data_IF_767967379447
#
_entry.id   IF_767967379447
#
_cell.length_a   1.000
_cell.length_b   1.000
_cell.length_c   1.000
_cell.angle_alpha   90.00
_cell.angle_beta   90.00
_cell.angle_gamma   90.00
#
_symmetry.space_group_name_H-M   'P 1'
#
loop_
_entity.id
_entity.type
_entity.pdbx_description
1 polymer ?
#
# COMPACT_ATOMS: atom_id res chain seq x y z
N UNK A 1 -11.65 -9.20 8.65
CA UNK A 1 -10.64 -8.10 8.65
C UNK A 1 -11.38 -7.02 7.78
N UNK A 2 -10.85 -5.71 8.16
CA UNK A 2 -11.33 -4.37 7.56
C UNK A 2 -9.47 -4.13 7.19
N UNK A 3 -10.44 -3.38 5.73
CA UNK A 3 -9.09 -2.49 4.46
C UNK A 3 -9.24 -1.07 5.00
N UNK A 4 -8.30 -0.52 5.60
CA UNK A 4 -8.05 0.78 5.77
C UNK A 4 -7.45 1.55 4.80
N UNK A 5 -7.61 2.22 3.81
CA UNK A 5 -6.76 3.12 2.91
C UNK A 5 -6.81 4.26 3.40
N UNK A 6 -5.39 5.09 3.61
CA UNK A 6 -5.31 6.24 4.33
C UNK A 6 -4.98 7.15 2.79
N UNK A 7 -5.35 8.08 2.93
CA UNK A 7 -4.92 9.07 1.91
C UNK A 7 -3.35 9.87 2.74
N UNK A 8 -2.10 10.24 1.83
CA UNK A 8 -1.11 10.96 2.05
C UNK A 8 -1.81 12.17 1.87
N UNK A 9 -1.96 13.15 2.93
CA UNK A 9 -1.67 14.77 2.39
C UNK A 9 -0.64 15.65 2.91
N UNK A 10 0.26 14.93 3.59
CA UNK A 10 1.61 15.84 3.65
C UNK A 10 2.31 15.05 4.74
N UNK A 11 2.44 13.93 5.50
CA UNK A 11 2.84 12.93 6.54
C UNK A 11 4.08 12.28 5.48
N UNK A 12 5.00 11.74 6.97
CA UNK A 12 6.13 10.85 6.56
C UNK A 12 5.79 9.67 6.57
N UNK A 13 5.58 8.62 5.66
CA UNK A 13 5.35 7.37 5.38
C UNK A 13 6.20 6.26 7.12
N UNK A 14 7.18 6.80 7.48
CA UNK A 14 7.51 6.26 7.84
C UNK A 14 7.08 5.78 9.33
N UNK A 15 6.29 7.51 9.98
CA UNK A 15 5.73 7.48 11.31
C UNK A 15 4.55 6.66 11.26
N UNK A 16 3.84 6.02 9.97
CA UNK A 16 3.04 4.83 9.61
C UNK A 16 3.44 3.79 10.03
N UNK A 17 4.62 3.52 9.38
CA UNK A 17 5.25 2.05 9.24
C UNK A 17 5.43 2.08 10.55
N UNK A 18 5.93 2.82 11.76
CA UNK A 18 6.35 2.53 13.03
C UNK A 18 5.05 1.83 14.21
N UNK A 19 3.30 2.13 13.30
CA UNK A 19 2.35 1.75 13.92
C UNK A 19 2.14 0.42 13.54
N UNK A 20 2.80 -0.22 12.69
CA UNK A 20 2.69 -1.50 11.63
C UNK A 20 2.88 -3.05 12.81
N UNK A 21 1.87 -3.77 13.12
CA UNK A 21 2.48 -4.88 13.81
C UNK A 21 2.88 -6.12 12.88
N UNK A 22 3.27 -5.89 11.67
CA UNK A 22 3.62 -6.78 10.11
C UNK A 22 3.69 -5.99 9.33
N UNK A 23 4.68 -5.45 8.66
CA UNK A 23 4.70 -4.44 7.55
C UNK A 23 5.00 -5.64 6.44
N UNK A 24 3.88 -5.20 5.16
CA UNK A 24 4.12 -5.96 3.72
C UNK A 24 4.62 -5.14 3.17
N UNK A 25 6.11 -5.54 3.19
CA UNK A 25 7.08 -5.14 2.59
C UNK A 25 7.17 -5.67 1.25
N UNK A 26 6.56 -6.71 0.25
CA UNK A 26 6.60 -6.75 -0.92
C UNK A 26 5.41 -5.97 -1.36
N UNK A 27 4.03 -5.32 -0.73
CA UNK A 27 3.66 -4.21 -1.47
C UNK A 27 4.10 -2.94 -1.88
N UNK A 28 5.68 -2.68 -1.28
CA UNK A 28 6.11 -1.59 -2.17
C UNK A 28 6.93 -2.19 -3.28
N UNK A 29 7.57 -3.13 -3.49
CA UNK A 29 7.92 -3.97 -4.56
C UNK A 29 7.43 -3.89 -5.75
N UNK A 30 5.83 -4.31 -5.30
CA UNK A 30 4.82 -4.91 -6.78
C UNK A 30 4.00 -3.32 -7.43
N UNK A 31 4.39 -2.60 -6.38
CA UNK A 31 3.81 -1.06 -6.77
C UNK A 31 4.94 -0.40 -7.48
N UNK A 32 6.50 -0.29 -7.30
CA UNK A 32 7.52 -0.68 -7.82
C UNK A 32 7.32 -1.01 -9.36
N UNK A 33 6.98 -2.54 -9.42
CA UNK A 33 6.76 -2.99 -10.87
C UNK A 33 5.17 -2.81 -11.71
N UNK A 34 4.54 -1.81 -10.83
CA UNK A 34 3.47 -1.93 -11.47
C UNK A 34 3.32 -0.02 -12.17
N UNK A 35 4.32 0.29 -11.34
CA UNK A 35 4.49 1.93 -11.73
C UNK A 35 5.55 2.16 -12.92
N UNK A 36 6.55 1.05 -13.17
CA UNK A 36 7.51 0.60 -14.05
C UNK A 36 7.04 0.36 -15.41
N UNK A 37 5.68 -0.35 -15.62
CA UNK A 37 5.20 -0.99 -16.25
C UNK A 37 4.08 0.74 -17.12
N UNK A 38 3.60 1.28 -15.68
CA UNK A 38 2.96 2.83 -16.62
C UNK A 38 3.51 4.05 -16.86
N UNK A 39 4.86 3.68 -16.32
CA UNK A 39 5.87 4.84 -16.89
C UNK A 39 5.36 6.30 -16.42
N UNK A 40 4.96 6.06 -14.96
CA UNK A 40 4.98 7.18 -14.51
C UNK A 40 5.87 6.94 -13.27
N UNK A 41 7.32 7.79 -13.73
CA UNK A 41 8.52 7.99 -12.56
C UNK A 41 8.68 8.58 -11.60
N UNK A 42 7.53 9.61 -10.99
CA UNK A 42 8.03 10.99 -10.65
C UNK A 42 7.37 10.68 -8.77
N UNK A 43 6.68 9.46 -8.17
CA UNK A 43 6.42 9.58 -6.79
C UNK A 43 6.67 7.86 -6.60
N UNK A 44 7.36 7.13 -6.48
CA UNK A 44 7.78 6.35 -6.08
C UNK A 44 7.92 5.59 -4.41
N UNK A 45 8.27 7.09 -3.51
CA UNK A 45 8.66 7.38 -2.64
C UNK A 45 7.54 7.09 -1.28
N UNK A 46 6.51 6.76 -1.56
CA UNK A 46 5.45 6.99 -0.44
C UNK A 46 4.45 6.10 -0.13
N UNK A 47 4.44 4.99 -0.47
CA UNK A 47 3.54 4.02 -0.17
C UNK A 47 3.76 2.77 0.81
N UNK A 48 3.18 2.68 1.69
CA UNK A 48 3.40 1.25 2.44
C UNK A 48 2.39 0.74 2.86
N UNK A 49 2.08 -0.53 3.37
CA UNK A 49 1.25 -1.34 3.72
C UNK A 49 1.83 -2.28 5.17
N UNK A 50 0.62 -2.67 5.72
CA UNK A 50 0.57 -3.47 6.66
C UNK A 50 -0.25 -3.76 7.49
N UNK A 51 -0.03 -4.56 8.55
CA UNK A 51 -1.03 -4.75 9.58
C UNK A 51 -1.39 -4.32 11.23
N UNK A 52 -2.24 -3.35 10.96
CA UNK A 52 -2.55 -2.74 12.28
C UNK A 52 -3.54 -3.34 13.25
N UNK A 53 -3.65 -3.99 14.76
CA UNK A 53 -4.47 -4.68 15.42
C UNK A 53 -5.52 -5.11 14.74
N UNK A 54 -4.91 -5.80 13.88
CA UNK A 54 -5.54 -7.14 12.53
C UNK A 54 -6.71 -6.35 11.94
N UNK A 55 -6.17 -5.14 11.55
CA UNK A 55 -6.65 -4.58 10.28
C UNK A 55 -5.42 -4.17 8.94
N UNK A 56 -5.33 -4.37 7.68
CA UNK A 56 -4.82 -4.57 7.06
C UNK A 56 -4.60 -2.83 6.70
N UNK A 57 -4.21 -1.72 6.62
CA UNK A 57 -3.26 -0.60 6.69
C UNK A 57 -3.12 -0.06 5.11
N UNK A 58 -3.33 0.19 4.52
CA UNK A 58 -2.58 0.76 2.75
C UNK A 58 -2.45 2.05 2.90
N UNK A 59 -1.34 2.64 3.10
CA UNK A 59 -0.75 4.10 2.30
C UNK A 59 -0.69 4.28 0.96
N UNK A 60 -0.95 4.82 0.17
CA UNK A 60 -0.65 5.54 -1.07
C UNK A 60 -0.61 6.64 -1.11
N UNK A 61 0.30 7.11 -1.66
CA UNK A 61 0.54 8.63 -2.42
C UNK A 61 -0.69 9.13 -3.46
N UNK A 62 -1.46 10.01 -2.95
CA UNK A 62 -2.54 10.94 -3.50
C UNK A 62 -2.62 11.83 -4.22
N UNK A 63 -2.67 11.37 -6.21
CA UNK A 63 -3.02 11.49 -7.01
C UNK A 63 -3.89 10.99 -7.72
N UNK A 64 -5.16 10.94 -7.86
CA UNK A 64 -5.84 9.92 -8.67
C UNK A 64 -5.65 9.68 -10.27
N UNK A 65 -4.49 9.82 -10.97
CA UNK A 65 -3.97 9.38 -11.76
C UNK A 65 -3.34 7.56 -11.40
N UNK A 66 -2.95 7.86 -10.02
CA UNK A 66 -1.75 6.96 -9.25
C UNK A 66 -3.13 5.97 -8.28
N UNK A 67 -3.70 6.87 -7.66
CA UNK A 67 -4.39 5.69 -6.61
C UNK A 67 -5.39 4.96 -7.31
N UNK A 68 -5.95 5.17 -8.34
CA UNK A 68 -6.80 4.17 -9.37
C UNK A 68 -6.55 2.62 -9.66
N UNK A 69 -5.21 3.52 -10.05
CA UNK A 69 -4.61 1.50 -11.07
C UNK A 69 -4.21 0.91 -9.95
N UNK A 70 -3.13 1.60 -8.79
CA UNK A 70 -2.60 0.62 -7.75
C UNK A 70 -3.77 0.13 -6.90
N UNK A 71 -5.38 0.89 -6.95
CA UNK A 71 -6.22 0.02 -6.11
C UNK A 71 -6.74 -1.27 -6.90
N UNK A 72 -7.35 -1.01 -8.38
CA UNK A 72 -7.27 -2.34 -9.06
C UNK A 72 -6.21 -3.66 -9.81
N UNK A 73 -5.09 -3.01 -9.43
CA UNK A 73 -4.40 -3.70 -10.28
C UNK A 73 -2.90 -4.06 -8.87
N UNK A 74 -3.01 -3.57 -7.86
CA UNK A 74 -2.57 -4.24 -6.73
C UNK A 74 -3.03 -4.49 -6.00
N UNK A 75 -4.01 -3.63 -5.08
CA UNK A 75 -4.99 -3.80 -3.58
C UNK A 75 -5.56 -4.74 -3.95
N UNK A 76 -6.77 -4.66 -5.25
CA UNK A 76 -7.77 -5.82 -4.92
C UNK A 76 -7.21 -7.46 -5.62
N UNK A 77 -6.02 -7.52 -6.74
CA UNK A 77 -5.34 -8.47 -6.97
C UNK A 77 -4.75 -9.32 -5.78
N UNK A 78 -4.23 -8.53 -4.46
CA UNK A 78 -2.93 -8.97 -3.68
C UNK A 78 -3.96 -9.29 -2.24
N UNK A 79 -5.15 -8.16 -2.33
CA UNK A 79 -6.30 -8.35 -1.52
C UNK A 79 -6.52 -9.91 -0.20
N UNK A 80 -6.37 -11.11 -1.24
CA UNK A 80 -6.41 -12.38 -0.57
C UNK A 80 -5.49 -13.00 -0.06
N UNK A 81 -4.41 -12.44 -0.95
CA UNK A 81 -2.92 -13.07 -0.62
C UNK A 81 -2.75 -12.28 0.59
N UNK A 82 -2.40 -10.62 0.87
CA UNK A 82 -1.86 -10.37 2.25
C UNK A 82 -3.38 -10.66 3.20
N UNK A 83 -4.41 -10.97 2.58
CA UNK A 83 -5.52 -11.24 4.58
C UNK A 83 -4.93 -12.59 4.83
N UNK A 84 -4.50 -13.39 3.88
CA UNK A 84 -3.44 -15.03 4.16
C UNK A 84 -2.62 -14.97 4.72
N UNK A 85 -2.11 -13.76 4.66
CA UNK A 85 -0.24 -13.65 5.45
C UNK A 85 -0.64 -13.07 6.10
N UNK A 86 -1.48 -11.90 6.91
CA UNK A 86 -1.82 -11.41 7.51
C UNK A 86 -2.49 -11.97 8.96
N UNK A 87 -3.14 -13.13 8.83
CA UNK A 87 -3.80 -14.09 9.78
C UNK A 87 -2.95 -15.24 9.96
N UNK A 88 -1.52 -14.82 9.44
CA UNK A 88 -0.32 -16.10 9.83
C UNK A 88 0.56 -15.67 10.98
#
# INVERSE_FOLDING_TARGET
>A
MEVEICKKDKGNVEAVELLFKKALTGFRELLRYLRYKEIISHRLSGAIAGVVKGKIIFCLPCSTNVCEPAMKNLVLLELGHVVYEANR
#
